data_IF_899164019424
#
_entry.id   IF_899164019424
#
_cell.length_a   1.000
_cell.length_b   1.000
_cell.length_c   1.000
_cell.angle_alpha   90.00
_cell.angle_beta   90.00
_cell.angle_gamma   90.00
#
_symmetry.space_group_name_H-M   'P 1'
#
loop_
_entity.id
_entity.type
_entity.pdbx_description
1 polymer ?
#
# COMPACT_ATOMS: atom_id res chain seq x y z
N UNK A 1 -30.74 -8.92 0.59
CA UNK A 1 -30.21 -7.85 0.27
C UNK A 1 -30.59 -6.95 0.91
N UNK A 2 -29.69 -6.27 2.20
CA UNK A 2 -29.82 -5.17 3.27
C UNK A 2 -28.76 -4.84 3.67
N UNK A 3 -28.25 -3.74 2.40
CA UNK A 3 -26.84 -3.59 2.77
C UNK A 3 -27.39 -1.80 2.91
N UNK A 4 -27.85 -1.37 4.13
CA UNK A 4 -28.22 -0.08 4.25
C UNK A 4 -26.67 0.43 5.11
N UNK A 5 -25.91 1.38 4.87
CA UNK A 5 -24.40 1.65 5.34
C UNK A 5 -24.89 2.36 6.68
N UNK A 6 -24.44 1.98 7.45
CA UNK A 6 -24.66 2.13 9.25
C UNK A 6 -24.57 3.82 9.33
N UNK A 7 -25.52 4.22 10.04
CA UNK A 7 -26.40 5.23 9.52
C UNK A 7 -25.69 6.23 10.65
N UNK A 8 -24.67 5.59 11.63
CA UNK A 8 -23.93 6.32 12.63
C UNK A 8 -22.37 6.67 11.99
N UNK A 9 -22.01 7.82 12.16
CA UNK A 9 -20.40 8.31 11.69
C UNK A 9 -19.42 6.99 12.75
N UNK A 10 -19.58 6.82 14.12
CA UNK A 10 -18.67 5.75 14.55
C UNK A 10 -19.07 4.41 14.09
N UNK A 11 -20.08 3.67 14.06
CA UNK A 11 -19.85 2.69 13.29
C UNK A 11 -19.64 2.26 11.43
N UNK A 12 -19.49 3.35 11.24
CA UNK A 12 -18.77 3.57 9.86
C UNK A 12 -17.10 4.01 10.27
N UNK A 13 -16.50 4.61 11.09
CA UNK A 13 -14.81 4.79 11.75
C UNK A 13 -15.37 2.86 11.71
N UNK A 14 -15.62 2.62 12.90
CA UNK A 14 -15.57 1.04 13.11
C UNK A 14 -15.43 0.24 11.90
N UNK A 15 -15.80 0.15 11.40
CA UNK A 15 -16.00 -0.86 10.00
C UNK A 15 -14.81 -0.59 8.85
N UNK A 16 -14.49 0.83 8.96
CA UNK A 16 -13.12 0.92 8.00
C UNK A 16 -11.80 0.51 9.05
N UNK A 17 -11.76 0.69 9.95
CA UNK A 17 -10.64 -0.03 10.54
C UNK A 17 -9.84 -0.70 9.94
N UNK A 18 -10.61 -2.04 10.18
CA UNK A 18 -10.65 -2.96 9.70
C UNK A 18 -9.55 -3.12 8.31
N UNK A 19 -9.73 -2.45 7.33
CA UNK A 19 -8.74 -2.07 5.98
C UNK A 19 -8.05 -1.11 5.95
N UNK A 20 -8.15 -0.28 7.20
CA UNK A 20 -7.28 0.67 7.18
C UNK A 20 -5.58 -0.04 7.99
N UNK A 21 -5.84 -0.36 9.33
CA UNK A 21 -5.00 -1.31 9.71
C UNK A 21 -4.28 -2.19 8.87
N UNK A 22 -4.82 -3.33 8.13
CA UNK A 22 -4.05 -4.31 7.36
C UNK A 22 -3.24 -3.51 6.16
N UNK A 23 -4.31 -2.44 5.19
CA UNK A 23 -3.12 -1.04 4.47
C UNK A 23 -1.76 -0.81 5.33
N UNK A 24 -2.09 -0.43 6.57
CA UNK A 24 -1.34 0.51 7.29
C UNK A 24 0.26 -0.54 7.44
N UNK A 25 -0.14 -1.80 8.32
CA UNK A 25 0.86 -3.31 8.50
C UNK A 25 1.43 -3.07 7.37
N UNK A 26 1.12 -3.45 6.07
CA UNK A 26 1.55 -4.00 4.71
C UNK A 26 2.97 -2.89 4.36
N UNK A 27 2.89 -1.55 4.67
CA UNK A 27 3.54 -0.33 4.72
C UNK A 27 4.30 -0.30 5.63
N UNK A 28 4.26 0.03 7.06
CA UNK A 28 4.82 -0.22 7.71
C UNK A 28 5.81 -1.45 8.63
N UNK A 29 6.78 -1.53 7.22
CA UNK A 29 7.86 -2.82 7.73
C UNK A 29 8.91 -2.15 8.18
N UNK A 30 9.68 -3.44 8.79
CA UNK A 30 10.86 -3.10 9.54
C UNK A 30 11.74 -2.50 8.59
N UNK A 31 11.95 -2.36 7.49
CA UNK A 31 12.89 -2.17 6.68
C UNK A 31 12.50 -0.36 6.34
N UNK A 32 11.32 0.09 6.52
CA UNK A 32 10.88 1.32 6.63
C UNK A 32 11.15 1.80 7.19
N UNK A 33 11.02 1.64 8.68
CA UNK A 33 11.32 2.04 9.78
C UNK A 33 12.61 2.15 10.33
N UNK A 34 13.85 1.39 9.66
CA UNK A 34 14.93 1.72 10.35
C UNK A 34 15.91 2.69 8.82
N UNK A 35 15.00 2.96 7.77
CA UNK A 35 15.69 3.97 6.79
C UNK A 35 15.04 5.06 7.62
N UNK A 36 13.86 5.20 7.48
CA UNK A 36 13.30 6.39 8.48
C UNK A 36 14.42 6.96 9.87
N UNK A 37 14.59 5.86 10.24
CA UNK A 37 15.60 6.17 11.50
C UNK A 37 16.64 6.37 11.51
N UNK A 38 17.72 5.81 9.84
CA UNK A 38 18.87 6.45 9.50
C UNK A 38 18.60 7.24 8.58
N UNK A 39 17.52 8.31 8.38
CA UNK A 39 17.58 9.51 7.89
C UNK A 39 17.18 10.72 9.10
N UNK A 40 16.55 10.28 10.17
CA UNK A 40 16.52 11.12 11.29
C UNK A 40 17.94 11.51 11.76
N UNK A 41 18.61 9.95 11.87
CA UNK A 41 20.01 10.17 12.70
C UNK A 41 20.88 11.11 11.78
N UNK A 42 20.83 11.12 10.37
CA UNK A 42 21.91 11.52 9.39
C UNK A 42 21.56 12.97 9.03
N UNK A 43 20.75 13.29 9.51
CA UNK A 43 19.62 14.30 8.35
C UNK A 43 19.23 15.66 9.73
N UNK A 44 19.18 15.17 10.68
CA UNK A 44 17.40 15.11 11.79
C UNK A 44 16.90 15.73 11.30
N UNK A 45 15.93 16.87 11.69
CA UNK A 45 14.58 17.83 11.12
C UNK A 45 15.13 18.22 9.91
N UNK A 46 15.82 18.33 9.30
CA UNK A 46 16.25 19.17 7.90
C UNK A 46 15.26 18.53 6.75
N UNK A 47 15.00 16.65 6.73
CA UNK A 47 14.45 16.17 6.26
C UNK A 47 13.05 16.21 5.93
N UNK A 48 12.72 16.48 7.33
CA UNK A 48 10.87 16.35 8.04
C UNK A 48 9.87 16.57 6.84
N UNK A 49 10.17 17.62 6.11
CA UNK A 49 9.12 17.89 4.94
C UNK A 49 8.93 16.73 3.65
N UNK A 50 9.87 16.04 3.21
CA UNK A 50 9.97 14.74 2.81
C UNK A 50 9.28 13.95 2.93
N UNK A 51 9.15 14.08 4.54
CA UNK A 51 8.41 12.78 5.27
C UNK A 51 6.85 12.73 5.14
N UNK A 52 6.37 14.65 5.07
CA UNK A 52 5.00 14.87 4.99
C UNK A 52 4.81 14.83 3.30
N UNK A 53 5.41 14.80 2.35
CA UNK A 53 4.77 14.47 1.48
C UNK A 53 4.75 13.00 0.93
N UNK A 54 5.78 12.23 1.58
CA UNK A 54 5.73 10.84 1.25
C UNK A 54 4.29 10.29 2.03
N UNK A 55 4.04 10.72 2.76
CA UNK A 55 3.04 10.39 3.41
C UNK A 55 1.33 10.71 2.64
N UNK A 56 1.73 12.46 2.09
CA UNK A 56 0.56 12.77 1.19
C UNK A 56 0.65 11.49 0.31
N UNK A 57 1.60 11.13 -0.44
CA UNK A 57 1.69 10.61 -1.71
C UNK A 57 1.11 9.20 -1.69
N UNK A 58 1.84 8.59 -0.45
CA UNK A 58 1.14 7.04 0.29
C UNK A 58 -0.70 7.44 0.67
N UNK A 59 -1.42 8.87 1.11
CA UNK A 59 -3.13 8.56 1.22
C UNK A 59 -3.21 8.20 -0.19
N UNK A 60 -3.02 9.04 -0.84
CA UNK A 60 -3.82 9.44 -2.33
C UNK A 60 -3.33 7.84 -2.92
N UNK A 61 -2.31 7.62 -2.93
CA UNK A 61 -1.82 6.31 -3.94
C UNK A 61 -2.97 4.83 -3.33
N UNK A 62 -2.71 5.24 -2.07
CA UNK A 62 -3.99 3.64 -1.32
C UNK A 62 -5.38 4.29 -1.53
N UNK A 63 -5.91 5.29 -1.27
CA UNK A 63 -7.58 5.92 -2.07
C UNK A 63 -7.71 5.76 -2.82
N UNK A 64 -6.60 5.65 -4.25
CA UNK A 64 -6.92 5.39 -5.90
C UNK A 64 -6.55 3.74 -5.78
N UNK A 65 -5.87 2.96 -5.48
CA UNK A 65 -6.04 1.67 -5.22
C UNK A 65 -7.28 0.95 -4.38
N UNK A 66 -8.00 1.57 -3.47
CA UNK A 66 -8.85 1.29 -2.86
C UNK A 66 -10.06 1.95 -4.07
N UNK A 67 -10.27 3.03 -4.70
CA UNK A 67 -11.30 3.08 -5.31
C UNK A 67 -11.50 2.32 -6.68
N UNK A 68 -9.72 1.82 -7.64
CA UNK A 68 -9.77 1.11 -8.07
C UNK A 68 -9.92 -0.88 -7.95
N UNK A 69 -10.19 -0.90 -6.77
CA UNK A 69 -10.33 -2.58 -6.28
C UNK A 69 -11.90 -2.69 -5.59
N UNK A 70 -12.60 -1.48 -5.43
CA UNK A 70 -14.40 -1.33 -5.55
C UNK A 70 -14.79 -1.40 -7.23
N UNK A 71 -13.78 -0.62 -7.78
CA UNK A 71 -14.69 -0.22 -9.14
C UNK A 71 -14.49 -1.56 -10.36
N UNK A 72 -12.98 -2.14 -10.41
CA UNK A 72 -12.92 -3.36 -11.06
C UNK A 72 -13.90 -4.55 -11.06
N UNK A 73 -14.93 -5.53 -11.84
CA UNK A 73 -15.11 -6.66 -11.68
C UNK A 73 -14.62 -7.68 -11.07
N UNK A 74 -12.54 -8.01 -11.60
CA UNK A 74 -12.06 -9.16 -11.50
C UNK A 74 -10.74 -8.26 -10.39
N UNK A 75 -9.72 -9.24 -10.70
CA UNK A 75 -8.53 -8.25 -10.32
C UNK A 75 -8.04 -7.79 -11.46
N UNK A 76 -7.35 -6.64 -10.87
CA UNK A 76 -6.43 -5.67 -12.17
C UNK A 76 -5.45 -6.62 -13.17
N UNK A 77 -5.07 -7.36 -12.66
CA UNK A 77 -4.71 -8.18 -13.94
C UNK A 77 -5.76 -9.26 -14.79
N UNK A 78 -6.90 -9.59 -14.36
CA UNK A 78 -7.78 -10.00 -14.86
C UNK A 78 -8.30 -9.05 -16.56
N UNK A 79 -8.77 -7.71 -15.60
CA UNK A 79 -9.05 -6.70 -16.46
C UNK A 79 -8.16 -6.17 -17.68
N UNK A 80 -6.65 -6.42 -17.21
CA UNK A 80 -5.34 -5.57 -18.10
C UNK A 80 -5.41 -6.95 -18.78
N UNK A 81 -5.65 -8.44 -18.97
CA UNK A 81 -5.90 -9.82 -19.48
C UNK A 81 -6.75 -9.05 -20.66
N UNK A 82 -8.00 -8.90 -20.35
CA UNK A 82 -8.96 -8.44 -21.30
C UNK A 82 -9.15 -7.30 -22.07
N UNK A 83 -8.00 -6.13 -21.32
CA UNK A 83 -8.33 -5.22 -22.34
C UNK A 83 -6.97 -5.14 -23.17
N UNK A 84 -6.03 -5.53 -22.70
CA UNK A 84 -4.58 -4.95 -23.16
C UNK A 84 -3.61 -6.81 -23.54
N UNK A 85 -4.61 -7.79 -23.50
CA UNK A 85 -4.18 -9.22 -24.06
C UNK A 85 -3.33 -9.97 -22.71
N UNK A 86 -3.43 -11.22 -22.84
CA UNK A 86 -3.21 -11.91 -21.89
C UNK A 86 -1.49 -12.39 -21.69
N UNK A 87 -0.73 -11.83 -23.07
CA UNK A 87 0.85 -11.43 -22.62
C UNK A 87 1.46 -10.14 -21.50
N UNK A 88 0.45 -9.18 -21.64
CA UNK A 88 0.61 -7.59 -21.30
C UNK A 88 0.51 -7.95 -19.81
N UNK A 89 -0.69 -9.03 -19.31
CA UNK A 89 -1.24 -9.39 -18.34
C UNK A 89 -0.44 -10.24 -17.35
N UNK A 90 0.61 -11.04 -18.09
CA UNK A 90 1.64 -12.30 -17.66
C UNK A 90 2.76 -11.21 -17.51
N UNK A 91 3.30 -10.20 -18.30
CA UNK A 91 4.01 -9.57 -17.91
C UNK A 91 4.42 -8.64 -16.76
N UNK A 92 2.67 -8.14 -16.68
CA UNK A 92 2.41 -7.25 -15.30
C UNK A 92 2.69 -8.10 -14.11
N UNK A 93 2.41 -9.55 -14.48
CA UNK A 93 2.23 -10.41 -13.13
C UNK A 93 3.76 -10.09 -12.68
N UNK A 94 4.70 -10.89 -13.61
CA UNK A 94 6.09 -11.13 -13.40
C UNK A 94 6.93 -9.76 -12.78
N UNK A 95 5.99 -8.50 -12.94
CA UNK A 95 6.62 -7.05 -12.32
C UNK A 95 5.89 -7.00 -10.97
N UNK A 96 4.71 -6.81 -10.92
CA UNK A 96 4.32 -7.24 -9.92
C UNK A 96 4.96 -8.45 -8.86
N UNK A 97 5.31 -9.34 -9.07
CA UNK A 97 6.11 -10.16 -8.48
C UNK A 97 6.81 -10.44 -7.90
N UNK A 98 8.03 -9.21 -9.09
CA UNK A 98 9.27 -8.84 -8.56
C UNK A 98 9.48 -8.21 -7.56
N UNK A 99 8.51 -6.98 -7.80
CA UNK A 99 8.15 -5.98 -7.03
C UNK A 99 7.56 -6.23 -5.68
N UNK A 100 7.19 -7.20 -5.41
CA UNK A 100 6.70 -7.89 -4.19
C UNK A 100 7.67 -8.64 -3.24
N UNK A 101 8.84 -9.27 -4.51
CA UNK A 101 9.61 -10.18 -3.80
C UNK A 101 11.24 -9.50 -3.37
N UNK A 102 10.62 -7.97 -3.85
CA UNK A 102 11.93 -6.89 -3.53
C UNK A 102 11.52 -6.37 -2.40
N UNK A 103 10.03 -6.30 -2.17
CA UNK A 103 9.79 -5.27 -0.76
C UNK A 103 10.09 -6.17 0.19
N UNK A 104 9.09 -7.67 0.42
CA UNK A 104 9.58 -8.60 1.58
C UNK A 104 11.27 -8.58 1.82
N UNK A 105 12.29 -8.90 0.27
CA UNK A 105 13.67 -8.89 1.13
C UNK A 105 13.80 -7.78 1.57
N UNK A 106 13.82 -6.26 1.19
CA UNK A 106 14.20 -5.42 1.67
C UNK A 106 13.79 -4.94 3.31
N UNK A 107 12.27 -5.93 3.83
CA UNK A 107 11.80 -5.91 4.56
C UNK A 107 12.58 -6.61 5.90
N UNK A 108 12.97 -8.03 5.02
CA UNK A 108 13.91 -8.89 5.72
C UNK A 108 14.86 -8.52 6.39
N UNK A 109 15.74 -7.51 5.35
CA UNK A 109 17.25 -7.21 5.52
C UNK A 109 16.90 -5.87 6.57
N UNK A 110 15.79 -5.35 6.69
CA UNK A 110 15.91 -4.73 7.68
C UNK A 110 15.43 -4.76 9.61
N UNK A 111 14.83 -6.47 9.57
CA UNK A 111 14.75 -7.21 10.17
C UNK A 111 16.73 -7.65 10.89
N UNK A 112 17.31 -8.03 10.03
CA UNK A 112 18.81 -8.53 9.81
C UNK A 112 19.71 -7.09 10.32
N UNK A 113 19.14 -5.95 10.23
CA UNK A 113 20.11 -4.99 9.73
C UNK A 113 19.76 -4.10 11.44
N UNK A 114 18.59 -4.31 11.98
CA UNK A 114 17.88 -3.67 13.44
C UNK A 114 18.46 -4.78 14.57
#
# INVERSE_FOLDING_TARGET
>A
MNNQPPTNFFTRILASLGPAIITASVVLGPGSILSASKIGHTYAYEMSWVLVIAVIMMIAMTALSARLGIQLKGTICDELAERAGRPVAAATGVILFLIAACFQFSNNLGVLAA
#
